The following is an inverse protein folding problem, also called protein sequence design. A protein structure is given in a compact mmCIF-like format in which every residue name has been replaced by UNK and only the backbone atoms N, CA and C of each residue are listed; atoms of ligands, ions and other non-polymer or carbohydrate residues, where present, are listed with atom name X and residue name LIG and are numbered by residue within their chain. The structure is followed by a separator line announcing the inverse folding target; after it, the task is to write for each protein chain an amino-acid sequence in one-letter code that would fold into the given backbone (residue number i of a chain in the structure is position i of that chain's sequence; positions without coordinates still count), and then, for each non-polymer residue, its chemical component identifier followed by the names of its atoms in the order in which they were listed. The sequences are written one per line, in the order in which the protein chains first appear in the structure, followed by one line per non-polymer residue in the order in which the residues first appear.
data_IF_885453512911
#
_entry.id   IF_885453512911
#
_cell.length_a   1.000
_cell.length_b   1.000
_cell.length_c   1.000
_cell.angle_alpha   90.00
_cell.angle_beta   90.00
_cell.angle_gamma   90.00
#
_symmetry.space_group_name_H-M   'P 1'
#
loop_
_entity.id
_entity.type
_entity.pdbx_description
1 polymer ?
#
# COMPACT_ATOMS: atom_id res chain seq x y z
N UNK A 1 -0.45 5.84 -4.03
CA UNK A 1 -2.24 6.22 -3.95
C UNK A 1 -1.80 5.02 -2.90
N UNK A 2 -2.84 5.06 -2.12
CA UNK A 2 -2.97 3.59 -1.17
C UNK A 2 -3.51 2.23 -1.65
N UNK A 3 -4.19 2.76 -3.25
CA UNK A 3 -4.42 1.67 -3.66
C UNK A 3 -2.98 0.62 -4.02
N UNK A 4 -1.74 1.44 -4.24
CA UNK A 4 -0.84 1.10 -4.95
C UNK A 4 -0.16 -0.02 -3.62
N UNK A 5 -0.68 -0.30 -2.42
CA UNK A 5 -0.05 -0.65 -1.26
C UNK A 5 0.14 -1.91 -1.14
N UNK A 6 1.01 -2.85 -1.41
CA UNK A 6 0.57 -4.43 -0.76
C UNK A 6 0.50 -4.98 0.12
N UNK A 7 0.26 -4.03 1.50
CA UNK A 7 -0.89 -4.33 2.35
C UNK A 7 -1.69 -3.52 2.96
N UNK A 8 -2.80 -3.86 2.63
CA UNK A 8 -3.03 -2.26 3.35
C UNK A 8 -4.07 -2.36 4.91
N UNK A 9 -3.63 -1.65 5.73
CA UNK A 9 -4.10 -1.91 7.17
C UNK A 9 -4.79 -0.27 7.50
N UNK A 10 -6.14 -1.02 8.06
CA UNK A 10 -7.18 0.04 8.70
C UNK A 10 -6.35 0.16 10.68
N UNK A 11 -6.24 1.33 11.15
CA UNK A 11 -5.75 1.79 12.03
C UNK A 11 -7.02 2.60 12.99
N UNK A 12 -7.72 2.31 13.54
CA UNK A 12 -8.91 2.75 14.17
C UNK A 12 -8.54 2.62 16.01
N UNK A 13 -9.13 3.59 16.20
CA UNK A 13 -9.34 4.37 17.66
C UNK A 13 -10.36 3.10 18.50
N UNK A 14 -10.68 2.55 19.72
CA UNK A 14 -11.49 1.45 20.35
C UNK A 14 -11.74 2.02 21.66
N UNK A 15 -12.54 2.19 22.14
CA UNK A 15 -12.81 2.22 23.52
C UNK A 15 -13.49 1.15 24.32
N UNK A 16 -12.72 0.57 25.28
CA UNK A 16 -13.11 -0.46 25.83
C UNK A 16 -13.76 -0.35 27.48
N UNK A 17 -14.40 1.04 27.30
CA UNK A 17 -14.96 1.85 28.26
C UNK A 17 -14.15 1.65 29.72
N UNK A 18 -12.49 1.61 29.53
CA UNK A 18 -11.14 2.06 30.06
C UNK A 18 -10.57 2.14 29.81
N UNK A 19 -9.91 2.31 28.66
CA UNK A 19 -8.96 3.01 27.94
C UNK A 19 -9.11 3.41 26.33
N UNK A 20 -9.08 3.96 25.42
CA UNK A 20 -8.72 4.32 24.07
C UNK A 20 -7.56 3.55 23.39
N UNK A 21 -8.17 2.44 22.83
CA UNK A 21 -6.68 1.35 22.58
C UNK A 21 -6.68 1.92 21.14
N UNK A 22 -5.42 1.63 20.24
CA UNK A 22 -5.44 1.63 18.86
C UNK A 22 -5.20 0.02 18.35
N UNK A 23 -6.41 -0.02 17.30
CA UNK A 23 -6.54 -1.65 16.96
C UNK A 23 -5.86 -1.40 15.37
N UNK A 24 -5.37 -2.47 15.00
CA UNK A 24 -4.93 -2.68 13.36
C UNK A 24 -5.44 -3.74 13.09
N UNK A 25 -6.11 -3.72 11.49
CA UNK A 25 -6.79 -4.95 10.85
C UNK A 25 -6.23 -4.81 9.60
N UNK A 26 -5.50 -5.87 9.42
CA UNK A 26 -5.27 -6.03 7.51
C UNK A 26 -6.68 -6.15 6.73
N UNK A 27 -6.93 -5.43 5.60
CA UNK A 27 -8.12 -4.95 5.00
C UNK A 27 -7.37 -6.48 3.39
N UNK A 28 -8.99 -7.45 3.44
CA UNK A 28 -8.76 -8.16 2.63
C UNK A 28 -9.37 -7.45 1.04
N UNK A 29 -9.53 -7.74 0.27
CA UNK A 29 -9.99 -6.99 -1.04
C UNK A 29 -10.99 -5.82 -1.00
N UNK A 30 -12.22 -6.54 -0.57
CA UNK A 30 -13.51 -5.90 -0.30
C UNK A 30 -13.30 -4.86 0.69
N UNK A 31 -12.92 -4.85 2.01
CA UNK A 31 -11.72 -3.89 3.01
C UNK A 31 -11.30 -2.66 2.33
N UNK A 32 -10.33 -2.91 1.30
CA UNK A 32 -10.05 -2.54 0.89
C UNK A 32 -10.76 -0.98 0.21
N UNK A 33 -11.97 -1.59 -0.76
CA UNK A 33 -12.88 -0.86 -1.67
C UNK A 33 -13.50 0.23 -0.86
N UNK A 34 -13.87 -0.38 0.54
CA UNK A 34 -14.71 0.07 1.25
C UNK A 34 -13.84 1.42 1.76
N UNK A 35 -12.87 0.57 2.21
CA UNK A 35 -11.81 1.77 3.09
C UNK A 35 -11.35 3.08 1.89
N UNK A 36 -10.82 2.59 0.91
CA UNK A 36 -10.48 3.66 -0.37
C UNK A 36 -12.16 4.65 -0.87
N UNK A 37 -12.95 4.02 -0.78
CA UNK A 37 -14.29 4.78 -1.08
C UNK A 37 -14.83 5.77 0.23
N UNK A 38 -14.34 5.17 1.39
CA UNK A 38 -14.32 6.18 2.28
C UNK A 38 -13.53 7.50 2.32
N UNK A 39 -12.24 7.32 2.40
CA UNK A 39 -11.00 8.04 2.02
C UNK A 39 -11.46 8.95 0.48
N UNK A 40 -11.82 8.37 -0.40
CA UNK A 40 -12.02 9.23 -1.71
C UNK A 40 -14.03 9.82 -1.60
N UNK A 41 -14.49 9.70 -0.98
CA UNK A 41 -16.49 9.94 -1.02
C UNK A 41 -16.81 10.74 0.34
N UNK A 42 -15.49 10.62 0.93
CA UNK A 42 -15.53 10.71 2.41
C UNK A 42 -17.18 9.73 2.87
N UNK A 43 -17.57 8.91 2.44
CA UNK A 43 -18.44 8.34 3.09
C UNK A 43 -18.17 6.43 2.44
N UNK A 44 -18.41 5.33 3.53
CA UNK A 44 -17.91 3.78 2.40
C UNK A 44 -19.09 3.45 1.26
N UNK A 45 -20.26 4.33 1.67
CA UNK A 45 -21.37 3.35 0.75
C UNK A 45 -21.64 4.27 -0.28
N UNK A 46 -20.75 5.32 -0.71
CA UNK A 46 -21.15 5.53 -2.10
C UNK A 46 -20.94 4.69 -2.97
N UNK A 47 -22.08 4.64 -3.58
CA UNK A 47 -21.68 3.69 -5.01
C UNK A 47 -20.63 4.06 -6.45
N UNK A 48 -20.45 5.38 -6.30
CA UNK A 48 -19.73 6.45 -7.52
C UNK A 48 -18.65 5.95 -6.82
N UNK A 49 -17.91 5.91 -5.57
CA UNK A 49 -16.80 5.99 -5.25
C UNK A 49 -16.41 4.90 -4.86
N UNK A 50 -17.45 3.52 -4.89
CA UNK A 50 -16.83 2.28 -4.93
C UNK A 50 -16.23 1.58 -6.29
N UNK A 51 -17.02 2.47 -7.78
CA UNK A 51 -16.48 1.71 -8.93
C UNK A 51 -15.11 2.24 -9.01
N UNK A 52 -14.73 3.58 -8.45
CA UNK A 52 -13.62 4.82 -8.54
C UNK A 52 -12.63 3.63 -7.68
N UNK A 53 -13.11 3.29 -6.95
CA UNK A 53 -12.00 2.73 -5.75
C UNK A 53 -11.41 1.04 -6.27
N UNK A 54 -12.92 0.68 -6.85
CA UNK A 54 -12.62 -0.85 -7.51
C UNK A 54 -10.88 -0.11 -8.79
N UNK A 55 -11.40 0.98 -9.63
CA UNK A 55 -10.76 1.08 -11.08
C UNK A 55 -9.33 1.61 -10.34
N UNK A 56 -8.98 2.14 -9.53
CA UNK A 56 -7.59 2.33 -8.32
C UNK A 56 -7.31 1.34 -7.90
N UNK A 57 -7.38 0.44 -7.81
CA UNK A 57 -7.06 -1.04 -7.23
C UNK A 57 -6.61 -1.61 -8.69
N UNK A 58 -7.91 -1.70 -9.51
CA UNK A 58 -6.62 -2.80 -11.10
C UNK A 58 -5.97 -1.74 -11.73
N UNK A 59 -6.17 -0.89 -11.38
CA UNK A 59 -4.58 -0.18 -12.14
C UNK A 59 -3.16 0.00 -11.28
N UNK A 60 -3.49 0.07 -9.93
CA UNK A 60 -2.37 -0.83 -9.02
C UNK A 60 -1.51 -2.42 -9.23
N UNK A 61 -2.87 -3.03 -9.25
CA UNK A 61 -2.24 -4.55 -9.71
C UNK A 61 -1.81 -4.47 -10.89
N UNK A 62 -2.25 -3.98 -11.91
CA UNK A 62 -1.50 -3.71 -13.18
C UNK A 62 -0.27 -3.20 -13.44
N UNK A 63 -0.05 -1.90 -12.67
CA UNK A 63 1.35 -1.42 -12.69
C UNK A 63 2.23 -2.51 -11.63
N UNK A 64 1.76 -2.87 -10.73
CA UNK A 64 2.21 -4.00 -9.96
C UNK A 64 2.91 -5.15 -10.78
N UNK A 65 1.90 -5.67 -11.50
CA UNK A 65 2.70 -6.76 -12.59
C UNK A 65 3.50 -6.74 -13.52
N UNK A 66 3.99 -5.30 -14.01
CA UNK A 66 4.81 -4.46 -14.71
C UNK A 66 6.12 -4.97 -14.26
N UNK A 67 7.27 -5.53 -14.95
CA UNK A 67 8.15 -6.38 -14.43
C UNK A 67 8.98 -5.02 -14.53
N UNK A 68 9.39 -4.51 -13.03
CA UNK A 68 10.65 -3.28 -13.01
C UNK A 68 11.49 -3.73 -14.06
N UNK A 69 11.91 -2.41 -14.85
CA UNK A 69 12.94 -2.35 -16.15
C UNK A 69 14.18 -2.59 -15.26
N UNK A 70 14.63 -3.78 -15.75
CA UNK A 70 15.89 -4.20 -14.60
C UNK A 70 16.93 -3.30 -14.56
N UNK A 71 17.03 -2.22 -13.67
CA UNK A 71 18.30 -1.69 -13.10
C UNK A 71 19.37 -2.35 -13.41
N UNK A 72 20.33 -1.83 -13.97
CA UNK A 72 21.74 -2.69 -13.86
C UNK A 72 22.21 -2.04 -12.84
N UNK A 73 22.25 -3.22 -11.73
CA UNK A 73 22.97 -3.57 -10.13
C UNK A 73 24.43 -2.89 -10.42
N UNK A 74 24.50 -1.60 -9.58
CA UNK A 74 26.36 -1.14 -9.79
C UNK A 74 27.02 -1.66 -9.50
N UNK A 75 28.14 -1.92 -10.36
CA UNK A 75 29.07 -2.81 -10.33
C UNK A 75 29.75 -2.70 -8.62
N UNK A 76 30.21 -3.42 -8.08
CA UNK A 76 30.56 -3.51 -6.88
C UNK A 76 31.99 -3.05 -6.70
N UNK A 77 32.37 -2.08 -6.39
CA UNK A 77 33.65 -1.71 -6.46
C UNK A 77 34.62 -2.41 -6.48
N UNK A 78 36.10 -2.43 -7.54
CA UNK A 78 36.96 -3.62 -6.87
C UNK A 78 38.11 -2.72 -6.45
N UNK A 79 38.30 -3.52 -5.05
CA UNK A 79 39.37 -3.23 -3.94
C UNK A 79 40.43 -3.19 -4.76
N UNK A 80 41.19 -1.89 -4.77
CA UNK A 80 42.34 -1.74 -4.79
C UNK A 80 43.21 -2.43 -4.21
N UNK A 81 44.37 -3.41 -4.42
CA UNK A 81 45.45 -4.20 -3.59
C UNK A 81 46.26 -2.85 -3.45
N UNK A 82 46.81 -2.79 -2.28
CA UNK A 82 47.93 -1.26 -2.25
C UNK A 82 49.33 -2.44 -2.54
N UNK A 83 50.06 -1.64 -3.41
CA UNK A 83 51.45 -2.05 -4.10
C UNK A 83 52.42 -2.41 -3.53
N UNK A 84 53.50 -3.53 -3.21
CA UNK A 84 54.13 -3.77 -1.99
C UNK A 84 55.26 -3.53 -2.49
N UNK A 85 55.76 -2.52 -1.35
CA UNK A 85 57.04 -2.17 -1.23
C UNK A 85 58.33 -3.07 -1.15
#
# INVERSE_FOLDING_TARGET
MAACARRHVRIAKTDDGTAVVTDLSELDHDGRIAELTRMLAGRPDSASGAVHAAELLDAAAADAARPAAAEPRPAKPRRREPAKT
#
